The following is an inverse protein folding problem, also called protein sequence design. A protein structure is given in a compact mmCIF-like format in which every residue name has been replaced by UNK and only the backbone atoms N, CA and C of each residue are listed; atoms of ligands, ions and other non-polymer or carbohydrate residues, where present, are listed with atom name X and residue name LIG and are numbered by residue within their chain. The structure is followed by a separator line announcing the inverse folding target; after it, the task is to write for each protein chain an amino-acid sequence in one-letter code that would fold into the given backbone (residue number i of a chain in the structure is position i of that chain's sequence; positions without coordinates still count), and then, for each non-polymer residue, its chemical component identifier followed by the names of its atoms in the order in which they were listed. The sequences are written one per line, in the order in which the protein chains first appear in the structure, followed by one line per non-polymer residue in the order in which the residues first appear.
data_IF_411451792976
#
_entry.id   IF_411451792976
#
_cell.length_a   1.000
_cell.length_b   1.000
_cell.length_c   1.000
_cell.angle_alpha   90.00
_cell.angle_beta   90.00
_cell.angle_gamma   90.00
#
_symmetry.space_group_name_H-M   'P 1'
#
loop_
_entity.id
_entity.type
_entity.pdbx_description
1 polymer ?
#
# COMPACT_ATOMS: atom_id res chain seq x y z
N UNK A 1 12.68 -10.50 7.30
CA UNK A 1 12.04 -10.96 6.09
C UNK A 1 11.66 -9.81 5.65
N UNK A 2 11.64 -9.79 4.04
CA UNK A 2 11.64 -8.92 3.81
C UNK A 2 10.12 -8.81 2.88
N UNK A 3 9.21 -8.46 3.36
CA UNK A 3 7.80 -7.54 2.83
C UNK A 3 7.63 -7.61 1.25
N UNK A 4 7.51 -9.05 0.44
CA UNK A 4 7.35 -8.83 -1.04
C UNK A 4 6.51 -7.87 -0.97
N UNK A 5 6.31 -6.72 -2.29
CA UNK A 5 5.11 -6.11 -2.43
C UNK A 5 5.53 -5.79 -3.71
N UNK A 6 4.20 -6.46 -4.74
CA UNK A 6 4.10 -6.23 -6.14
C UNK A 6 3.30 -4.67 -6.62
N UNK A 7 3.55 -4.58 -7.15
CA UNK A 7 2.43 -2.98 -7.70
C UNK A 7 2.65 -3.72 -9.45
N UNK A 8 1.29 -3.55 -9.74
CA UNK A 8 0.40 -3.65 -11.13
C UNK A 8 -0.49 -2.84 -11.64
N UNK A 9 -0.49 -2.70 -12.91
CA UNK A 9 -2.28 -1.94 -13.21
C UNK A 9 -2.93 -2.73 -13.92
N UNK A 10 -4.21 -2.84 -13.62
CA UNK A 10 -5.36 -3.79 -13.41
C UNK A 10 -6.40 -2.78 -14.15
N UNK A 11 -7.12 -2.86 -15.13
CA UNK A 11 -8.29 -2.26 -15.41
C UNK A 11 -8.57 -0.47 -15.57
N UNK A 12 -6.93 0.21 -15.09
CA UNK A 12 -6.48 1.57 -15.37
C UNK A 12 -6.47 1.65 -13.49
N UNK A 13 -7.06 0.87 -12.44
CA UNK A 13 -6.14 1.21 -11.31
C UNK A 13 -5.09 -0.15 -10.79
N UNK A 14 -4.11 0.90 -10.42
CA UNK A 14 -3.13 0.67 -9.65
C UNK A 14 -3.71 -0.16 -8.65
N UNK A 15 -3.23 -1.49 -8.48
CA UNK A 15 -3.04 -2.56 -7.81
C UNK A 15 -1.96 -2.99 -7.00
N UNK A 16 -1.73 -2.47 -5.81
CA UNK A 16 -0.82 -3.56 -4.73
C UNK A 16 -0.95 -4.60 -3.79
N UNK A 17 -0.02 -5.52 -3.81
CA UNK A 17 -0.06 -6.67 -3.15
C UNK A 17 0.53 -6.89 -2.51
N UNK A 18 0.43 -6.97 -1.18
CA UNK A 18 1.49 -7.05 -0.43
C UNK A 18 1.67 -8.51 0.29
N UNK A 19 2.56 -9.81 0.44
CA UNK A 19 2.57 -11.35 1.45
C UNK A 19 3.22 -10.53 2.60
N UNK A 20 2.29 -10.88 3.91
CA UNK A 20 2.31 -10.46 5.35
C UNK A 20 3.12 -12.16 5.46
N UNK A 21 4.02 -11.70 6.68
CA UNK A 21 4.64 -12.64 7.50
C UNK A 21 3.64 -13.87 7.65
N UNK A 22 2.31 -13.58 8.46
CA UNK A 22 0.74 -14.54 8.45
C UNK A 22 0.29 -15.43 7.03
N UNK A 23 0.96 -15.54 6.29
CA UNK A 23 1.18 -15.91 4.92
C UNK A 23 -0.10 -14.87 4.14
N UNK A 24 -0.70 -14.49 4.34
CA UNK A 24 -1.73 -13.32 4.24
C UNK A 24 -1.60 -12.42 3.36
N UNK A 25 -2.32 -12.39 2.13
CA UNK A 25 -2.03 -11.37 0.92
C UNK A 25 -2.66 -10.32 1.19
N UNK A 26 -2.47 -9.08 1.38
CA UNK A 26 -3.43 -7.85 1.08
C UNK A 26 -3.32 -7.40 0.31
N UNK A 27 -4.38 -7.11 -0.68
CA UNK A 27 -4.82 -6.34 -2.11
C UNK A 27 -5.28 -4.48 -1.89
N UNK A 28 -4.58 -3.73 -2.33
CA UNK A 28 -4.78 -2.46 -2.20
C UNK A 28 -5.38 -1.71 -3.35
N UNK A 29 -6.22 -1.22 -3.23
CA UNK A 29 -6.78 -0.44 -5.02
C UNK A 29 -6.11 1.29 -4.76
N UNK A 30 -5.54 1.83 -5.77
CA UNK A 30 -4.90 2.93 -5.93
C UNK A 30 -5.56 3.38 -6.76
N UNK A 31 -5.79 5.17 -6.55
CA UNK A 31 -5.99 5.64 -8.31
C UNK A 31 -4.99 5.98 -9.38
N UNK A 32 -3.91 5.84 -8.97
CA UNK A 32 -2.29 6.26 -9.29
C UNK A 32 -1.42 5.26 -8.75
N UNK A 33 -0.18 5.24 -9.89
CA UNK A 33 0.99 4.88 -9.45
C UNK A 33 1.67 5.33 -8.23
N UNK A 34 1.75 6.43 -8.04
CA UNK A 34 2.02 7.53 -7.17
C UNK A 34 1.66 6.60 -5.52
N UNK A 35 0.08 6.49 -5.23
CA UNK A 35 -0.36 6.08 -4.54
C UNK A 35 -0.34 5.09 -3.76
N UNK A 36 0.45 3.87 -4.77
CA UNK A 36 0.78 2.60 -4.99
C UNK A 36 1.93 2.21 -4.27
N UNK A 37 2.90 2.65 -4.41
CA UNK A 37 3.78 3.16 -4.35
C UNK A 37 4.45 3.60 -2.88
N UNK A 38 3.87 4.52 -2.97
CA UNK A 38 3.80 5.36 -0.91
C UNK A 38 3.21 4.27 -0.52
N UNK A 39 1.98 3.90 -0.80
CA UNK A 39 1.32 3.05 0.31
C UNK A 39 2.48 1.48 0.18
N UNK A 40 3.51 1.10 -0.65
CA UNK A 40 4.05 -0.06 -0.26
C UNK A 40 5.17 0.02 0.41
N UNK A 41 5.63 1.69 0.37
CA UNK A 41 7.14 1.91 1.41
C UNK A 41 6.35 2.05 2.75
N UNK A 42 5.07 2.74 3.31
CA UNK A 42 4.83 2.78 4.37
C UNK A 42 3.98 1.38 4.92
N UNK A 43 3.39 0.61 4.19
CA UNK A 43 3.22 -0.66 4.75
C UNK A 43 4.61 -1.91 4.88
N UNK A 44 5.76 -1.43 4.30
CA UNK A 44 6.49 -2.46 4.63
C UNK A 44 7.33 -1.77 5.69
N UNK A 45 6.82 -1.07 6.35
CA UNK A 45 7.93 -0.61 7.85
C UNK A 45 6.78 -2.06 8.40
N UNK A 46 7.69 -2.55 9.70
CA UNK A 46 7.34 -3.57 10.79
C UNK A 46 6.31 -2.77 11.49
N UNK A 47 5.56 -2.75 12.10
CA UNK A 47 4.52 -2.17 13.23
C UNK A 47 5.01 -0.87 13.07
N UNK A 48 3.93 -0.07 12.69
CA UNK A 48 3.17 1.26 13.40
C UNK A 48 2.07 1.10 12.36
N UNK A 49 1.42 0.96 13.55
CA UNK A 49 -0.47 0.98 13.72
C UNK A 49 -0.91 2.55 13.87
N UNK A 50 -0.51 3.18 12.77
CA UNK A 50 -1.49 4.85 12.44
C UNK A 50 -2.16 4.91 11.46
N UNK A 51 -3.46 5.55 11.36
CA UNK A 51 -3.58 5.57 9.99
C UNK A 51 -2.98 6.64 9.32
N UNK A 52 -3.34 6.15 7.52
CA UNK A 52 -2.89 7.28 6.83
C UNK A 52 -3.80 8.85 6.97
N UNK A 53 -3.04 9.11 7.86
CA UNK A 53 -3.76 10.60 8.18
C UNK A 53 -4.17 11.44 6.70
N UNK A 54 -5.31 11.20 7.20
CA UNK A 54 -5.72 12.56 5.32
C UNK A 54 -5.11 13.72 5.47
N UNK A 55 -4.68 14.06 4.19
CA UNK A 55 -4.74 15.68 3.80
C UNK A 55 -5.54 16.29 5.00
N UNK A 56 -5.01 17.29 5.64
CA UNK A 56 -6.28 18.10 6.49
C UNK A 56 -6.65 18.80 5.11
N UNK A 57 -7.75 18.97 4.67
CA UNK A 57 -8.35 20.13 4.27
C UNK A 57 -7.97 21.48 4.82
N UNK A 58 -7.28 21.98 4.63
CA UNK A 58 -7.00 23.71 4.78
C UNK A 58 -7.87 24.09 3.92
N UNK A 59 -8.77 24.22 4.96
CA UNK A 59 -9.97 25.48 4.62
C UNK A 59 -9.56 26.47 6.11
#
# INVERSE_FOLDING_TARGET
MSQRHTVTKENDVWVLRIEKDNGKTQEYRCATENQARQLAMVLSRPDTGGPPRAPAESR
#
